data_IF_688389927382
#
_entry.id   IF_688389927382
#
_cell.length_a   1.000
_cell.length_b   1.000
_cell.length_c   1.000
_cell.angle_alpha   90.00
_cell.angle_beta   90.00
_cell.angle_gamma   90.00
#
_symmetry.space_group_name_H-M   'P 1'
#
loop_
_entity.id
_entity.type
_entity.pdbx_description
1 polymer ?
#
# COMPACT_ATOMS: atom_id res chain seq x y z
N UNK A 1 5.48 -2.99 12.98
CA UNK A 1 6.17 -2.42 11.45
C UNK A 1 6.91 -3.62 11.22
N UNK A 2 6.71 -4.20 10.08
CA UNK A 2 7.46 -5.69 9.47
C UNK A 2 8.75 -5.17 8.54
N UNK A 3 8.32 -4.06 7.35
CA UNK A 3 9.14 -3.56 6.32
C UNK A 3 8.55 -2.30 6.01
N UNK A 4 9.19 -1.31 5.64
CA UNK A 4 9.04 -0.20 5.46
C UNK A 4 10.09 0.26 3.57
N UNK A 5 9.32 0.62 2.58
CA UNK A 5 9.40 0.76 1.40
C UNK A 5 9.64 2.14 0.68
N UNK A 6 10.55 2.44 0.24
CA UNK A 6 10.19 4.15 -0.88
C UNK A 6 9.48 3.52 -1.91
N UNK A 7 8.35 4.40 -2.39
CA UNK A 7 8.39 4.01 -3.75
C UNK A 7 7.33 5.46 -4.42
N UNK A 8 6.74 5.53 -5.23
CA UNK A 8 6.45 6.96 -6.37
C UNK A 8 5.35 6.37 -6.70
N UNK A 9 4.04 7.60 -6.78
CA UNK A 9 2.96 7.18 -7.32
C UNK A 9 2.89 8.52 -8.73
N UNK A 10 1.81 8.27 -9.50
CA UNK A 10 2.14 9.18 -10.60
C UNK A 10 0.20 10.10 -10.30
N UNK A 11 0.22 11.33 -10.15
CA UNK A 11 -0.99 12.04 -10.16
C UNK A 11 -1.01 12.60 -11.15
N UNK A 12 -2.29 12.04 -12.64
CA UNK A 12 -1.92 12.83 -13.58
C UNK A 12 -0.36 12.98 -14.58
N UNK A 13 0.32 13.82 -14.58
CA UNK A 13 1.69 13.40 -15.29
C UNK A 13 2.80 13.51 -14.19
N UNK A 14 2.22 14.13 -12.85
CA UNK A 14 3.36 14.16 -11.83
C UNK A 14 3.48 13.01 -11.15
N UNK A 15 4.73 12.74 -10.85
CA UNK A 15 5.51 11.87 -9.77
C UNK A 15 5.58 12.20 -8.30
N UNK A 16 4.80 11.42 -7.24
CA UNK A 16 4.92 11.86 -6.31
C UNK A 16 5.35 10.73 -5.39
N UNK A 17 6.43 10.90 -4.59
CA UNK A 17 7.27 10.14 -3.53
C UNK A 17 6.37 9.70 -2.58
N UNK A 18 6.27 8.14 -2.31
CA UNK A 18 5.14 7.90 -1.24
C UNK A 18 6.12 6.04 -0.92
N UNK A 19 5.45 6.54 0.63
CA UNK A 19 6.14 5.15 1.48
C UNK A 19 5.30 4.33 1.86
N UNK A 20 5.39 3.16 1.93
CA UNK A 20 5.09 2.00 1.80
C UNK A 20 5.36 1.10 3.22
N UNK A 21 4.37 0.95 4.44
CA UNK A 21 4.58 0.68 5.34
C UNK A 21 3.97 -0.95 5.29
N UNK A 22 4.29 -1.85 6.00
CA UNK A 22 3.76 -3.33 6.24
C UNK A 22 3.55 -3.53 7.52
N UNK A 23 2.83 -3.87 8.26
CA UNK A 23 2.51 -4.01 9.81
C UNK A 23 2.41 -5.99 9.84
N UNK A 24 2.76 -6.64 10.10
CA UNK A 24 2.29 -8.00 10.73
C UNK A 24 1.95 -8.45 11.84
N UNK A 25 0.82 -8.53 12.74
CA UNK A 25 0.55 -8.68 13.88
C UNK A 25 -0.18 -10.31 14.09
N UNK A 26 -0.14 -10.92 15.00
CA UNK A 26 -0.43 -12.28 15.27
C UNK A 26 -2.06 -12.05 15.29
N UNK A 27 -2.81 -12.96 14.98
CA UNK A 27 -4.19 -13.33 15.25
C UNK A 27 -4.70 -13.85 13.66
N UNK A 28 -6.20 -14.45 13.28
CA UNK A 28 -6.40 -14.88 12.15
C UNK A 28 -6.09 -14.64 11.13
N UNK A 29 -6.09 -14.98 10.05
CA UNK A 29 -5.44 -14.29 8.55
C UNK A 29 -5.93 -13.63 8.19
N UNK A 30 -5.47 -12.45 7.48
CA UNK A 30 -6.76 -11.55 7.41
C UNK A 30 -5.32 -10.24 6.41
N UNK A 31 -5.50 -9.87 5.51
CA UNK A 31 -4.72 -8.90 4.90
C UNK A 31 -5.86 -7.29 4.10
N UNK A 32 -4.94 -6.57 4.67
CA UNK A 32 -6.00 -5.31 4.46
C UNK A 32 -5.02 -4.29 3.88
N UNK A 33 -5.29 -3.55 2.95
CA UNK A 33 -4.37 -2.54 2.09
C UNK A 33 -5.42 -1.03 2.43
N UNK A 34 -4.33 0.10 2.99
CA UNK A 34 -4.66 1.39 3.76
C UNK A 34 -4.26 2.33 3.25
N UNK A 35 -4.58 3.47 2.81
CA UNK A 35 -3.94 4.98 2.72
C UNK A 35 -4.10 5.40 1.65
N UNK A 36 -3.64 4.62 0.62
CA UNK A 36 -4.49 4.91 -0.63
C UNK A 36 -5.92 5.05 -1.39
N UNK A 37 -6.47 5.92 -1.98
CA UNK A 37 -7.80 5.99 -2.15
C UNK A 37 -8.05 5.03 -3.86
N UNK A 38 -7.01 5.05 -4.48
CA UNK A 38 -6.74 4.59 -5.31
C UNK A 38 -6.97 2.95 -6.08
N UNK A 39 -8.61 2.86 -7.18
CA UNK A 39 -8.94 1.53 -7.07
C UNK A 39 -7.73 0.21 -7.37
N UNK A 40 -6.62 0.79 -8.08
CA UNK A 40 -5.78 0.28 -8.38
C UNK A 40 -4.84 -0.43 -6.91
N UNK A 41 -5.13 0.10 -6.09
CA UNK A 41 -4.68 0.05 -4.71
C UNK A 41 -5.74 -1.29 -3.88
N UNK A 42 -6.81 -1.11 -4.36
CA UNK A 42 -7.81 -1.91 -3.44
C UNK A 42 -8.38 -3.16 -4.98
N UNK A 43 -7.43 -3.19 -6.16
CA UNK A 43 -7.33 -4.41 -6.61
C UNK A 43 -6.28 -4.93 -6.52
N UNK A 44 -4.97 -4.95 -6.18
CA UNK A 44 -3.88 -5.50 -5.51
C UNK A 44 -4.03 -6.42 -4.41
N UNK A 45 -4.96 -6.28 -3.75
CA UNK A 45 -5.25 -7.12 -2.80
C UNK A 45 -5.76 -8.11 -3.01
N UNK A 46 -6.29 -8.47 -4.24
CA UNK A 46 -6.88 -9.75 -4.49
C UNK A 46 -5.50 -10.30 -5.49
N UNK A 47 -4.68 -10.07 -6.32
CA UNK A 47 -3.39 -10.29 -6.72
C UNK A 47 -2.29 -11.02 -5.78
#
# INVERSE_FOLDING_TARGET
MLAKVSSMTVIGIDGFSVEVEVDLSPGLPSFDVVGLADTAVKEAKER
#
